data_IF_512805541942
#
_entry.id   IF_512805541942
#
_cell.length_a   1.000
_cell.length_b   1.000
_cell.length_c   1.000
_cell.angle_alpha   90.00
_cell.angle_beta   90.00
_cell.angle_gamma   90.00
#
_symmetry.space_group_name_H-M   'P 1'
#
loop_
_entity.id
_entity.type
_entity.pdbx_description
1 polymer ?
#
# COMPACT_ATOMS: atom_id res chain seq x y z
N UNK A 1 42.43 -7.78 -14.45
CA UNK A 1 41.61 -9.14 -13.98
C UNK A 1 40.32 -8.45 -14.42
N UNK A 2 39.22 -8.67 -15.22
CA UNK A 2 38.33 -8.17 -15.01
C UNK A 2 37.30 -8.44 -14.12
N UNK A 3 36.22 -7.36 -13.69
CA UNK A 3 35.28 -7.32 -13.13
C UNK A 3 34.20 -8.98 -12.95
N UNK A 4 33.71 -9.23 -12.06
CA UNK A 4 32.68 -10.56 -12.53
C UNK A 4 31.63 -10.11 -11.23
N UNK A 5 30.47 -10.41 -11.56
CA UNK A 5 29.03 -10.38 -10.52
C UNK A 5 29.32 -11.21 -9.06
N UNK A 6 29.42 -10.64 -7.95
CA UNK A 6 29.20 -11.19 -6.35
C UNK A 6 27.67 -12.05 -6.51
N UNK A 7 27.62 -12.61 -5.06
CA UNK A 7 26.28 -12.81 -4.86
C UNK A 7 25.24 -11.44 -4.72
N UNK A 8 23.94 -12.47 -5.29
CA UNK A 8 22.84 -11.09 -4.76
C UNK A 8 22.57 -10.81 -3.17
N UNK A 9 22.42 -9.95 -3.04
CA UNK A 9 21.68 -9.43 -1.81
C UNK A 9 20.20 -10.08 -1.11
N UNK A 10 19.66 -9.96 -0.43
CA UNK A 10 18.07 -10.38 0.01
C UNK A 10 17.75 -9.24 -0.82
N UNK A 11 16.66 -9.73 -1.48
CA UNK A 11 15.25 -8.32 -2.06
C UNK A 11 15.07 -7.43 -0.75
N UNK A 12 15.23 -6.24 -1.64
CA UNK A 12 14.62 -5.06 -0.45
C UNK A 12 13.40 -5.20 0.28
N UNK A 13 12.98 -4.34 0.68
CA UNK A 13 11.22 -4.55 1.08
C UNK A 13 10.31 -3.74 -0.33
N UNK A 14 9.04 -4.38 -0.38
CA UNK A 14 8.31 -4.04 -1.33
C UNK A 14 7.98 -1.82 -1.29
N UNK A 15 7.89 -1.58 -2.47
CA UNK A 15 7.45 -0.20 -2.60
C UNK A 15 6.19 0.14 -2.08
N UNK A 16 5.80 -0.51 -1.80
CA UNK A 16 3.91 -0.78 -1.00
C UNK A 16 3.83 -1.23 0.43
N UNK A 17 2.90 -0.97 1.13
CA UNK A 17 2.55 -1.39 2.50
C UNK A 17 1.62 -2.52 2.43
N UNK A 18 0.76 -2.78 1.31
CA UNK A 18 -0.15 -2.77 0.67
C UNK A 18 -0.40 -2.67 -1.10
N UNK A 19 -1.14 -4.24 -1.18
CA UNK A 19 -1.24 -3.92 -2.93
C UNK A 19 0.00 -4.61 -3.68
N UNK A 20 -0.14 -4.23 -4.88
CA UNK A 20 0.89 -4.30 -5.81
C UNK A 20 1.89 -3.34 -5.30
N UNK A 21 3.33 -3.98 -5.64
CA UNK A 21 4.27 -2.78 -5.78
C UNK A 21 5.77 -3.63 -6.00
N UNK A 22 6.78 -2.92 -6.06
CA UNK A 22 8.31 -4.02 -6.46
C UNK A 22 9.48 -3.83 -5.50
N UNK A 23 9.80 -4.39 -5.66
CA UNK A 23 11.02 -4.69 -4.63
C UNK A 23 12.48 -4.99 -5.44
N UNK A 24 13.45 -4.55 -4.91
CA UNK A 24 14.91 -4.56 -5.73
C UNK A 24 15.89 -5.43 -4.52
N UNK A 25 16.84 -6.00 -5.52
CA UNK A 25 18.17 -6.57 -5.29
C UNK A 25 19.25 -6.53 -5.93
N UNK A 26 20.66 -5.92 -5.09
CA UNK A 26 21.85 -5.83 -5.47
C UNK A 26 22.86 -6.74 -5.49
N UNK A 27 23.61 -6.82 -6.41
CA UNK A 27 25.29 -7.06 -6.14
C UNK A 27 26.21 -6.46 -6.59
N UNK A 28 27.74 -6.74 -5.86
CA UNK A 28 28.96 -6.53 -6.41
C UNK A 28 29.40 -6.71 -7.75
N UNK A 29 30.01 -6.30 -7.82
CA UNK A 29 31.01 -6.40 -8.88
C UNK A 29 32.71 -6.86 -8.48
N UNK A 30 32.54 -8.20 -7.40
CA UNK A 30 33.49 -8.35 -6.61
C UNK A 30 34.22 -9.58 -7.21
N UNK A 31 33.27 -10.76 -7.72
CA UNK A 31 33.98 -11.64 -7.83
C UNK A 31 34.19 -12.19 -9.16
N UNK A 32 35.90 -11.95 -10.02
CA UNK A 32 36.41 -10.95 -8.83
C UNK A 32 36.48 -10.06 -9.02
N UNK A 33 37.11 -9.24 -7.83
CA UNK A 33 37.15 -7.61 -7.87
C UNK A 33 38.48 -7.54 -9.25
N UNK A 34 37.82 -6.32 -9.99
CA UNK A 34 38.56 -5.85 -10.81
C UNK A 34 39.91 -5.07 -10.44
N UNK A 35 41.22 -5.75 -10.89
CA UNK A 35 42.32 -5.30 -11.33
C UNK A 35 43.06 -5.14 -11.90
N UNK A 36 44.10 -4.34 -11.91
CA UNK A 36 45.39 -3.96 -12.99
C UNK A 36 44.78 -3.27 -14.43
N UNK A 37 43.55 -2.46 -13.72
CA UNK A 37 43.29 -1.91 -15.17
C UNK A 37 42.14 -2.86 -15.92
N UNK A 38 41.49 -4.44 -15.58
CA UNK A 38 40.82 -4.55 -16.01
C UNK A 38 39.06 -4.19 -15.87
N UNK A 39 38.26 -4.47 -16.86
CA UNK A 39 37.02 -3.83 -16.84
C UNK A 39 36.04 -3.87 -15.54
N UNK A 40 35.33 -2.62 -15.18
CA UNK A 40 33.86 -2.86 -14.04
C UNK A 40 33.17 -3.67 -14.73
N UNK A 41 31.86 -4.14 -13.97
CA UNK A 41 30.72 -4.87 -14.51
C UNK A 41 29.67 -3.87 -14.98
N UNK A 42 28.86 -4.04 -16.06
CA UNK A 42 27.69 -3.21 -16.65
C UNK A 42 27.06 -2.88 -15.32
N UNK A 43 26.45 -1.93 -14.57
CA UNK A 43 26.14 -1.48 -13.84
C UNK A 43 24.36 -1.75 -13.70
N UNK A 44 23.83 -2.18 -14.76
CA UNK A 44 22.44 -3.18 -15.82
C UNK A 44 22.73 -4.59 -14.93
N UNK A 45 23.80 -5.15 -15.03
CA UNK A 45 23.60 -6.70 -14.67
C UNK A 45 24.03 -6.24 -12.90
N UNK A 46 23.65 -5.33 -11.87
CA UNK A 46 24.35 -5.34 -10.67
C UNK A 46 22.82 -4.87 -9.69
N UNK A 47 22.17 -4.90 -10.73
CA UNK A 47 20.58 -4.47 -10.10
C UNK A 47 19.47 -5.28 -10.67
N UNK A 48 18.44 -6.05 -10.07
CA UNK A 48 17.91 -6.60 -10.22
C UNK A 48 15.96 -6.26 -9.58
N UNK A 49 15.00 -5.68 -10.36
CA UNK A 49 13.84 -5.59 -10.10
C UNK A 49 12.54 -6.58 -10.00
N UNK A 50 11.91 -6.61 -9.14
CA UNK A 50 10.73 -7.73 -9.37
C UNK A 50 9.52 -7.21 -8.80
N UNK A 51 7.90 -7.66 -9.25
CA UNK A 51 7.15 -7.27 -8.61
C UNK A 51 6.85 -7.95 -7.53
N UNK A 52 6.19 -7.34 -6.21
CA UNK A 52 5.80 -7.60 -5.28
C UNK A 52 4.15 -7.43 -4.93
N UNK A 53 3.61 -8.18 -3.92
CA UNK A 53 2.68 -7.59 -3.52
C UNK A 53 2.45 -8.40 -2.10
N UNK A 54 2.01 -6.82 -1.03
CA UNK A 54 2.06 -7.15 0.10
C UNK A 54 0.48 -7.13 0.86
N UNK A 55 -0.39 -7.97 0.17
CA UNK A 55 -2.01 -8.01 0.85
C UNK A 55 -2.95 -7.37 0.03
N UNK A 56 -3.76 -6.84 0.59
CA UNK A 56 -5.19 -6.40 0.10
C UNK A 56 -4.96 -5.24 0.97
N UNK A 57 -5.02 -3.90 0.46
CA UNK A 57 -4.98 -2.60 1.13
C UNK A 57 -6.18 -2.49 1.81
N UNK A 58 -5.57 -1.75 3.23
CA UNK A 58 -7.06 -1.09 3.87
C UNK A 58 -8.07 0.09 3.22
N UNK A 59 -9.18 -0.48 3.11
CA UNK A 59 -10.31 0.62 2.65
C UNK A 59 -10.52 1.38 3.98
N UNK A 60 -10.68 2.43 4.03
CA UNK A 60 -11.66 3.15 5.16
C UNK A 60 -12.68 2.95 4.96
N UNK A 61 -13.66 3.05 6.31
CA UNK A 61 -15.02 3.33 5.48
C UNK A 61 -15.28 4.67 5.15
N UNK A 62 -16.26 5.06 4.31
CA UNK A 62 -16.76 6.47 4.16
C UNK A 62 -18.49 6.73 4.68
N UNK A 63 -19.61 7.64 4.94
CA UNK A 63 -20.44 7.48 5.67
C UNK A 63 -21.38 7.48 4.17
N UNK A 64 -22.40 6.59 4.38
CA UNK A 64 -23.68 6.50 3.61
C UNK A 64 -24.35 7.24 3.27
N UNK A 65 -25.41 7.09 2.67
CA UNK A 65 -27.04 7.56 2.15
C UNK A 65 -27.10 8.20 3.41
N UNK A 66 -27.82 9.28 3.92
CA UNK A 66 -28.82 9.14 4.94
C UNK A 66 -30.15 8.63 4.96
N UNK A 67 -30.65 8.07 5.80
CA UNK A 67 -32.53 7.56 6.00
C UNK A 67 -33.12 8.75 5.29
N UNK A 68 -34.57 8.54 5.25
CA UNK A 68 -35.41 9.31 5.35
C UNK A 68 -35.11 10.04 7.03
N UNK A 69 -35.71 11.27 7.04
CA UNK A 69 -36.58 11.74 8.29
C UNK A 69 -37.02 10.87 9.36
N UNK A 70 -36.80 10.56 10.10
CA UNK A 70 -38.06 10.23 11.33
C UNK A 70 -38.73 11.40 11.70
N UNK A 71 -40.02 10.60 11.94
CA UNK A 71 -41.31 11.32 12.33
C UNK A 71 -41.26 12.37 13.74
N UNK A 72 -41.30 13.58 13.72
CA UNK A 72 -41.02 14.63 14.69
C UNK A 72 -42.01 14.19 16.25
N UNK A 73 -40.46 14.20 16.77
CA UNK A 73 -40.98 14.11 18.21
C UNK A 73 -42.23 14.65 19.08
N UNK A 74 -43.20 15.79 18.38
CA UNK A 74 -44.09 16.14 18.84
C UNK A 74 -44.84 15.72 17.54
N UNK A 75 -46.51 15.99 17.63
CA UNK A 75 -47.45 16.64 16.90
C UNK A 75 -47.97 17.85 17.16
N UNK A 76 -47.76 18.67 17.50
CA UNK A 76 -47.93 20.11 17.67
C UNK A 76 -46.70 21.09 18.45
N UNK A 77 -46.14 22.38 18.18
CA UNK A 77 -45.12 23.01 19.10
C UNK A 77 -43.54 22.47 17.94
N UNK A 78 -42.49 22.65 18.85
CA UNK A 78 -41.50 22.88 18.80
C UNK A 78 -41.09 21.28 19.13
N UNK A 79 -40.11 20.25 17.89
CA UNK A 79 -39.84 18.96 18.12
C UNK A 79 -38.91 18.45 17.50
N UNK A 80 -38.04 17.22 17.41
CA UNK A 80 -36.61 17.14 16.74
C UNK A 80 -37.42 15.73 16.05
N UNK A 81 -36.52 15.71 14.80
CA UNK A 81 -36.20 14.90 13.91
C UNK A 81 -34.83 14.04 14.06
N UNK A 82 -34.78 12.98 13.78
CA UNK A 82 -33.34 11.50 13.93
C UNK A 82 -33.62 11.68 12.18
N UNK A 83 -32.17 10.93 11.60
CA UNK A 83 -31.97 10.54 11.07
C UNK A 83 -30.51 9.85 11.44
N UNK A 84 -30.65 8.67 10.57
CA UNK A 84 -29.23 7.65 10.73
C UNK A 84 -28.38 7.17 8.90
N UNK A 85 -27.26 7.16 8.64
CA UNK A 85 -26.87 6.33 8.02
C UNK A 85 -25.51 5.50 8.39
N UNK A 86 -25.14 4.55 7.51
CA UNK A 86 -24.02 3.74 7.94
C UNK A 86 -22.84 3.90 7.32
N UNK A 87 -21.60 3.18 7.84
CA UNK A 87 -20.47 3.67 6.81
C UNK A 87 -20.08 2.28 5.71
N UNK A 88 -20.89 2.50 4.36
CA UNK A 88 -21.29 1.44 3.33
C UNK A 88 -20.60 2.23 2.16
N UNK A 89 -20.36 3.56 2.42
CA UNK A 89 -19.58 4.00 1.43
C UNK A 89 -18.48 4.80 1.21
N UNK A 90 -17.53 4.01 1.24
CA UNK A 90 -17.20 2.44 0.68
C UNK A 90 -17.39 1.72 2.17
N UNK A 91 -17.76 0.63 2.26
CA UNK A 91 -17.44 0.30 3.63
C UNK A 91 -16.05 -0.19 4.04
N UNK A 92 -15.92 -0.13 5.37
CA UNK A 92 -14.92 -0.76 5.50
C UNK A 92 -14.20 -2.14 5.29
N UNK A 93 -12.76 -2.23 4.99
CA UNK A 93 -12.30 -3.49 4.64
C UNK A 93 -11.14 -3.89 4.70
N UNK A 94 -9.72 -4.81 5.05
CA UNK A 94 -8.98 -5.13 5.40
C UNK A 94 -8.15 -4.33 6.18
N UNK A 95 -8.61 -4.13 7.37
CA UNK A 95 -8.56 -3.41 8.75
C UNK A 95 -8.21 -1.84 8.15
N UNK A 96 -9.44 -1.04 7.54
CA UNK A 96 -9.35 0.17 7.49
C UNK A 96 -10.36 0.70 8.36
N UNK A 97 -10.22 1.70 8.89
CA UNK A 97 -11.13 2.69 10.24
C UNK A 97 -12.39 2.69 9.01
N UNK A 98 -13.13 2.74 10.58
CA UNK A 98 -14.95 2.96 10.56
C UNK A 98 -14.82 4.22 10.52
N UNK A 99 -15.75 5.11 9.58
CA UNK A 99 -16.31 5.88 9.47
C UNK A 99 -17.26 6.73 10.76
N UNK A 100 -17.10 8.00 10.81
CA UNK A 100 -17.78 8.41 11.68
C UNK A 100 -19.49 8.56 11.35
N UNK A 101 -20.55 7.63 11.38
CA UNK A 101 -22.04 7.94 10.96
C UNK A 101 -22.72 8.79 11.48
N UNK A 102 -22.72 9.63 12.43
CA UNK A 102 -23.51 10.53 13.01
C UNK A 102 -23.38 12.13 12.67
#
# INVERSE_FOLDING_TARGET
VNGGPGTWSAWGVCSTTCGDGDQTRTRACDNPAPANGGSECNPSDLTETQSCNDGECPVNGGPGTWSAWGACSTTCGDGDQTRTRVCDNPAPANGGSECNPS
#
